data_IF_025049124230
#
_entry.id   IF_025049124230
#
_cell.length_a   1.000
_cell.length_b   1.000
_cell.length_c   1.000
_cell.angle_alpha   90.00
_cell.angle_beta   90.00
_cell.angle_gamma   90.00
#
_symmetry.space_group_name_H-M   'P 1'
#
loop_
_entity.id
_entity.type
_entity.pdbx_description
1 polymer ?
#
# COMPACT_ATOMS: atom_id res chain seq x y z
N UNK A 1 4.92 32.45 16.97
CA UNK A 1 5.33 33.04 16.06
C UNK A 1 6.05 32.06 15.29
N UNK A 2 6.30 30.42 15.95
CA UNK A 2 6.84 29.33 15.14
C UNK A 2 5.81 28.45 14.58
N UNK A 3 4.73 28.22 15.15
CA UNK A 3 3.80 27.10 14.69
C UNK A 3 3.33 27.35 12.87
N UNK A 4 3.04 28.21 12.58
CA UNK A 4 2.35 28.90 11.63
C UNK A 4 3.63 28.07 9.95
N UNK A 5 4.79 28.99 10.72
CA UNK A 5 6.20 28.80 10.01
C UNK A 5 6.52 26.71 9.66
N UNK A 6 6.50 26.15 10.78
CA UNK A 6 6.37 25.05 10.74
C UNK A 6 5.25 24.34 9.68
N UNK A 7 4.41 24.67 10.16
CA UNK A 7 3.15 24.16 9.35
C UNK A 7 3.38 24.24 7.82
N UNK A 8 3.79 25.39 7.34
CA UNK A 8 3.89 25.95 5.79
C UNK A 8 5.20 24.86 5.05
N UNK A 9 6.02 25.19 6.45
CA UNK A 9 7.66 24.45 5.54
C UNK A 9 7.09 23.06 5.37
N UNK A 10 6.44 22.25 6.51
CA UNK A 10 5.88 21.05 6.20
C UNK A 10 5.13 20.55 4.49
N UNK A 11 4.03 21.75 4.40
CA UNK A 11 3.54 20.95 3.61
C UNK A 11 4.17 21.92 2.28
N UNK A 12 5.35 22.46 2.00
CA UNK A 12 6.04 22.68 1.07
C UNK A 12 6.83 21.77 0.88
N UNK A 13 7.53 20.84 1.92
CA UNK A 13 7.88 19.88 1.79
C UNK A 13 7.73 18.08 1.44
N UNK A 14 5.93 18.00 2.10
CA UNK A 14 4.95 17.11 1.01
C UNK A 14 4.77 17.20 -0.49
N UNK A 15 4.21 18.51 -0.21
CA UNK A 15 4.11 19.09 -1.85
C UNK A 15 5.46 19.19 -2.77
N UNK A 16 6.85 19.23 -2.33
CA UNK A 16 7.68 19.28 -3.68
C UNK A 16 8.11 17.81 -3.04
N UNK A 17 7.81 17.01 -2.76
CA UNK A 17 8.02 14.94 -2.70
C UNK A 17 7.07 14.64 -3.74
N UNK A 18 5.66 14.87 -3.47
CA UNK A 18 5.02 14.53 -4.24
C UNK A 18 4.99 15.00 -6.08
N UNK A 19 5.58 16.33 -5.82
CA UNK A 19 5.70 16.60 -7.15
C UNK A 19 6.97 15.99 -7.98
N UNK A 20 8.04 15.54 -7.09
CA UNK A 20 8.81 15.03 -7.46
C UNK A 20 8.60 13.68 -7.80
N UNK A 21 8.12 13.03 -6.90
CA UNK A 21 7.58 11.37 -7.41
C UNK A 21 6.60 11.48 -8.39
N UNK A 22 5.88 12.13 -8.53
CA UNK A 22 4.95 12.14 -9.93
C UNK A 22 5.64 12.41 -10.81
N UNK A 23 6.92 13.26 -11.25
CA UNK A 23 7.26 13.26 -12.48
C UNK A 23 8.39 11.82 -12.68
N UNK A 24 8.88 11.69 -11.86
CA UNK A 24 9.51 9.87 -12.31
C UNK A 24 8.81 9.06 -12.65
N UNK A 25 7.35 9.00 -12.07
CA UNK A 25 6.07 7.88 -12.40
C UNK A 25 5.87 8.39 -13.45
N UNK A 26 5.66 9.48 -13.69
CA UNK A 26 4.97 9.91 -15.73
C UNK A 26 6.12 9.55 -16.56
N UNK A 27 7.59 9.78 -16.13
CA UNK A 27 8.71 9.27 -16.94
C UNK A 27 8.62 7.88 -17.33
N UNK A 28 8.51 7.42 -16.12
CA UNK A 28 8.86 5.54 -16.67
C UNK A 28 7.37 5.33 -16.98
N UNK A 29 6.27 5.79 -17.17
CA UNK A 29 5.24 5.11 -17.38
C UNK A 29 4.92 5.81 -18.87
N UNK A 30 5.36 6.45 -19.83
CA UNK A 30 5.10 6.90 -20.99
C UNK A 30 6.61 6.82 -21.63
N UNK A 31 7.92 7.36 -20.80
CA UNK A 31 9.26 7.64 -21.74
C UNK A 31 9.76 5.92 -21.22
N UNK A 32 10.04 5.90 -20.15
CA UNK A 32 10.77 4.53 -19.84
C UNK A 32 12.14 4.44 -19.70
N UNK A 33 12.34 3.75 -18.64
CA UNK A 33 13.95 3.61 -18.83
C UNK A 33 14.79 4.19 -17.53
N UNK A 34 14.12 4.64 -16.79
CA UNK A 34 14.55 5.44 -15.56
C UNK A 34 15.01 4.28 -14.25
N UNK A 35 14.27 2.89 -14.26
CA UNK A 35 14.64 1.84 -13.29
C UNK A 35 14.26 0.74 -14.43
N UNK A 36 15.60 0.26 -14.97
CA UNK A 36 16.00 -0.76 -15.47
C UNK A 36 16.34 -1.65 -14.99
N UNK A 37 15.70 -3.03 -14.94
CA UNK A 37 16.46 -4.32 -14.29
C UNK A 37 17.60 -5.02 -15.01
N UNK A 38 18.52 -5.40 -14.82
CA UNK A 38 19.35 -6.31 -15.31
C UNK A 38 19.70 -7.68 -14.39
N UNK A 39 20.31 -8.79 -15.20
CA UNK A 39 21.05 -9.85 -14.34
C UNK A 39 21.35 -10.02 -12.73
N UNK A 40 21.65 -8.83 -12.21
CA UNK A 40 22.07 -8.86 -11.30
C UNK A 40 20.90 -7.84 -10.05
N UNK A 41 19.92 -6.76 -10.95
CA UNK A 41 19.15 -6.44 -10.22
C UNK A 41 17.88 -6.58 -10.82
N UNK A 42 17.17 -7.57 -10.34
CA UNK A 42 16.01 -7.55 -10.72
C UNK A 42 14.57 -7.12 -10.19
N UNK A 43 14.71 -6.56 -9.08
CA UNK A 43 14.01 -5.74 -8.43
C UNK A 43 14.49 -4.15 -8.63
N UNK A 44 13.51 -3.66 -9.02
CA UNK A 44 14.02 -2.01 -9.00
C UNK A 44 13.43 -0.89 -7.98
N UNK A 45 13.55 0.44 -7.87
CA UNK A 45 13.27 1.01 -7.00
C UNK A 45 11.99 1.21 -6.90
N UNK A 46 10.66 1.30 -7.56
CA UNK A 46 9.69 1.36 -7.46
C UNK A 46 8.78 0.29 -6.84
N UNK A 47 9.02 -1.43 -7.16
CA UNK A 47 8.57 -2.03 -6.51
C UNK A 47 9.42 -1.97 -4.79
N UNK A 48 10.61 -1.81 -5.00
CA UNK A 48 11.14 -1.83 -3.57
C UNK A 48 10.18 -0.46 -2.22
N UNK A 49 9.52 0.42 -2.85
CA UNK A 49 8.80 1.39 -2.60
C UNK A 49 7.46 1.00 -2.41
N UNK A 50 7.14 0.04 -3.40
CA UNK A 50 5.83 -0.29 -3.24
C UNK A 50 5.59 -1.26 -1.90
N UNK A 51 6.26 -2.32 -1.51
CA UNK A 51 6.87 -3.25 -0.38
C UNK A 51 6.71 -2.34 0.45
N UNK A 52 7.69 -1.53 0.86
CA UNK A 52 7.56 -0.64 1.66
C UNK A 52 6.68 0.17 2.08
N UNK A 53 6.27 0.80 1.06
CA UNK A 53 4.64 1.32 1.75
C UNK A 53 3.38 0.14 2.11
N UNK A 54 3.30 -0.91 1.18
CA UNK A 54 2.31 -1.99 1.54
C UNK A 54 2.44 -2.28 3.09
N UNK A 55 3.75 -2.53 3.40
CA UNK A 55 4.21 -3.35 4.48
C UNK A 55 3.71 -2.01 5.55
N UNK A 56 4.12 -0.59 5.85
CA UNK A 56 3.80 -0.13 6.61
C UNK A 56 2.27 0.19 6.91
N UNK A 57 1.36 0.04 5.85
CA UNK A 57 -0.07 0.26 5.55
C UNK A 57 -0.45 -1.06 6.88
N UNK A 58 0.01 -2.16 6.42
CA UNK A 58 -0.43 -3.84 7.34
C UNK A 58 -0.20 -3.54 8.68
N UNK A 59 0.81 -3.03 8.72
CA UNK A 59 1.89 -2.58 10.21
C UNK A 59 0.27 -1.63 10.97
N UNK A 60 -0.27 -0.35 10.16
CA UNK A 60 -1.08 0.51 10.64
C UNK A 60 -2.22 -0.25 10.61
N UNK A 61 -2.99 -1.35 10.00
CA UNK A 61 -3.97 -2.37 10.41
C UNK A 61 -3.78 -2.83 11.07
N UNK A 62 -2.34 -3.10 11.67
CA UNK A 62 -2.44 -4.12 12.74
C UNK A 62 -2.67 -3.80 14.05
N UNK A 63 -2.14 -2.18 13.88
CA UNK A 63 -2.63 -1.51 15.41
C UNK A 63 -3.53 -0.91 15.34
N UNK A 64 -4.22 -0.61 14.51
CA UNK A 64 -5.83 -0.24 14.26
C UNK A 64 -6.66 -1.43 14.53
N UNK A 65 -6.30 -2.34 14.03
CA UNK A 65 -7.26 -3.76 14.81
C UNK A 65 -6.90 -3.88 16.01
N UNK A 66 -5.44 -3.95 16.80
CA UNK A 66 -5.51 -4.78 18.09
C UNK A 66 -5.81 -2.55 18.86
N UNK A 67 -5.99 -2.06 18.57
CA UNK A 67 -6.80 -0.88 19.25
C UNK A 67 -8.78 -1.28 19.17
N UNK A 68 -9.00 -1.65 17.96
CA UNK A 68 -10.52 -1.85 17.87
C UNK A 68 -10.81 -3.27 18.74
N UNK A 69 -10.24 -4.07 18.69
CA UNK A 69 -10.11 -5.50 19.33
C UNK A 69 -10.09 -5.46 20.63
N UNK A 70 -9.05 -4.92 21.38
CA UNK A 70 -8.64 -4.61 22.79
C UNK A 70 -9.32 -3.77 22.95
N UNK A 71 -10.81 -2.60 23.05
CA UNK A 71 -10.96 -1.79 22.69
C UNK A 71 -10.63 -0.92 23.55
N UNK A 72 -9.07 -0.34 23.45
CA UNK A 72 -7.99 0.32 23.77
C UNK A 72 -8.36 2.04 22.94
N UNK A 73 -9.04 2.93 24.29
CA UNK A 73 -9.22 4.26 24.02
C UNK A 73 -8.14 4.99 23.26
N UNK A 74 -6.64 4.71 23.99
CA UNK A 74 -5.51 5.54 23.20
C UNK A 74 -5.21 5.29 22.02
N UNK A 75 -5.92 4.42 21.05
CA UNK A 75 -6.27 4.11 20.05
C UNK A 75 -7.12 4.30 19.00
N UNK A 76 -8.14 4.01 19.54
CA UNK A 76 -9.68 3.97 19.07
C UNK A 76 -9.77 5.67 19.15
N UNK A 77 -9.20 6.15 19.59
CA UNK A 77 -9.43 7.96 19.61
C UNK A 77 -8.96 8.49 17.99
N UNK A 78 -7.85 7.64 18.00
CA UNK A 78 -6.64 8.20 16.57
C UNK A 78 -7.36 7.18 15.46
N UNK A 79 -8.27 6.51 15.29
CA UNK A 79 -8.48 5.52 14.49
C UNK A 79 -8.95 5.99 12.92
N UNK A 80 -9.82 7.22 12.86
CA UNK A 80 -9.40 8.17 12.03
C UNK A 80 -8.29 8.73 11.43
N UNK A 81 -6.93 8.77 11.80
CA UNK A 81 -5.84 9.26 11.47
C UNK A 81 -5.23 8.35 10.82
N UNK A 82 -5.34 6.97 11.80
CA UNK A 82 -4.76 5.70 11.65
C UNK A 82 -5.39 4.97 10.42
N UNK A 83 -6.33 4.99 9.78
CA UNK A 83 -7.63 4.71 8.71
C UNK A 83 -6.58 5.59 6.95
N UNK A 84 -6.87 6.91 7.46
CA UNK A 84 -6.21 7.89 6.57
C UNK A 84 -4.84 7.55 5.97
N UNK A 85 -3.87 7.27 6.94
CA UNK A 85 -2.38 6.81 7.12
C UNK A 85 -2.54 5.66 5.92
N UNK A 86 -3.20 4.41 6.66
CA UNK A 86 -3.25 3.18 6.07
C UNK A 86 -3.39 3.26 4.57
N UNK A 87 -4.76 4.02 4.16
CA UNK A 87 -5.49 4.16 2.81
C UNK A 87 -3.81 5.02 1.87
N UNK A 88 -3.90 6.42 2.59
CA UNK A 88 -2.74 6.87 1.99
C UNK A 88 -1.00 6.10 1.28
N UNK A 89 -0.92 5.05 2.70
CA UNK A 89 -0.21 4.12 2.80
C UNK A 89 0.19 3.12 0.98
N UNK A 90 -1.32 2.89 1.38
CA UNK A 90 -1.51 1.65 0.07
C UNK A 90 -1.93 2.54 -1.35
N UNK A 91 -2.57 3.60 -1.66
CA UNK A 91 -2.53 4.40 -2.52
C UNK A 91 -1.01 4.43 -2.94
N UNK A 92 -0.13 4.92 -2.10
CA UNK A 92 0.97 5.35 -2.39
C UNK A 92 1.81 4.31 -3.11
N UNK A 93 1.32 3.00 -2.80
CA UNK A 93 2.22 1.69 -3.08
C UNK A 93 1.72 1.00 -4.32
N UNK A 94 0.31 1.08 -4.49
CA UNK A 94 0.08 0.77 -5.96
C UNK A 94 0.46 1.76 -6.88
N UNK A 95 0.64 2.53 -6.58
CA UNK A 95 1.16 4.18 -7.56
C UNK A 95 2.59 3.93 -7.84
N UNK A 96 3.25 2.92 -6.99
CA UNK A 96 4.75 2.81 -7.27
C UNK A 96 4.37 1.37 -7.91
N UNK A 97 3.61 0.52 -7.47
CA UNK A 97 3.71 -0.44 -8.14
C UNK A 97 3.08 -0.35 -9.97
N UNK A 98 2.60 0.71 -10.27
CA UNK A 98 2.07 0.67 -11.26
C UNK A 98 3.40 1.33 -12.08
N UNK A 99 4.08 1.76 -11.91
CA UNK A 99 5.39 2.64 -11.70
C UNK A 99 6.23 1.53 -12.31
N UNK A 100 6.34 -0.06 -11.63
CA UNK A 100 6.84 -0.64 -12.26
C UNK A 100 7.07 -1.45 -13.06
N UNK A 101 5.49 -1.59 -13.65
CA UNK A 101 4.70 -2.04 -14.70
C UNK A 101 5.42 -1.66 -16.12
N UNK A 102 6.05 0.06 -16.08
CA UNK A 102 6.15 0.46 -16.98
C UNK A 102 5.12 1.21 -17.95
N UNK A 103 3.85 0.85 -17.80
CA UNK A 103 3.14 1.20 -18.53
C UNK A 103 1.39 1.02 -18.06
N UNK A 104 1.04 2.05 -18.52
CA UNK A 104 -0.84 1.80 -17.76
C UNK A 104 -1.40 0.78 -18.47
N UNK A 105 -1.44 0.10 -19.99
CA UNK A 105 -2.18 -1.20 -20.33
C UNK A 105 -1.70 -2.22 -19.28
N UNK A 106 -0.37 -2.57 -19.14
CA UNK A 106 0.00 -3.35 -18.19
C UNK A 106 -0.93 -3.95 -17.03
N UNK A 107 -1.47 -2.35 -16.71
CA UNK A 107 -2.19 -2.39 -15.20
C UNK A 107 -3.52 -3.02 -15.54
N UNK A 108 -4.02 -3.66 -16.80
CA UNK A 108 -5.32 -3.27 -17.37
C UNK A 108 -5.45 -4.52 -17.53
N UNK A 109 -3.92 -5.24 -18.18
CA UNK A 109 -4.09 -6.54 -18.19
C UNK A 109 -3.71 -7.47 -16.98
N UNK A 110 -3.47 -6.97 -16.04
CA UNK A 110 -3.29 -7.84 -15.23
C UNK A 110 -4.48 -8.21 -14.61
N UNK A 111 -5.71 -7.04 -14.46
CA UNK A 111 -7.04 -7.23 -14.13
C UNK A 111 -8.01 -8.08 -15.39
N UNK A 112 -8.05 -8.29 -16.23
CA UNK A 112 -8.28 -8.95 -17.29
C UNK A 112 -7.85 -10.24 -18.23
N UNK A 113 -6.39 -10.58 -17.56
CA UNK A 113 -5.50 -12.08 -17.76
C UNK A 113 -5.40 -12.20 -16.05
N UNK A 114 -5.88 -12.82 -15.35
CA UNK A 114 -5.79 -12.95 -14.01
C UNK A 114 -4.79 -14.55 -13.93
N UNK A 115 -3.43 -14.41 -13.68
CA UNK A 115 -2.71 -15.92 -13.29
C UNK A 115 -2.85 -16.05 -12.22
N UNK A 116 -3.55 -17.15 -11.65
CA UNK A 116 -3.89 -17.46 -10.32
C UNK A 116 -2.98 -18.44 -9.83
N UNK A 117 -1.85 -18.57 -10.55
CA UNK A 117 -0.97 -19.40 -10.23
C UNK A 117 0.13 -18.77 -9.47
N UNK A 118 0.23 -17.20 -10.02
CA UNK A 118 1.29 -16.15 -9.41
C UNK A 118 1.03 -15.46 -7.83
N UNK A 119 1.74 -15.74 -6.89
CA UNK A 119 1.66 -14.79 -5.69
C UNK A 119 2.00 -13.24 -5.95
N UNK A 120 2.67 -12.65 -6.99
CA UNK A 120 2.35 -11.53 -7.73
C UNK A 120 0.99 -11.40 -7.63
N UNK A 121 0.37 -12.03 -8.37
CA UNK A 121 -1.57 -11.99 -8.43
C UNK A 121 -1.65 -11.54 -7.14
N UNK A 122 -1.55 -12.47 -6.34
CA UNK A 122 -2.68 -12.94 -5.29
C UNK A 122 -2.23 -11.75 -4.21
N UNK A 123 -1.05 -10.91 -4.20
CA UNK A 123 -0.62 -9.98 -3.35
C UNK A 123 -1.32 -8.93 -3.72
N UNK A 124 -1.56 -8.14 -5.37
CA UNK A 124 -1.93 -6.97 -5.28
C UNK A 124 -3.56 -7.36 -4.89
N UNK A 125 -4.31 -8.58 -5.46
CA UNK A 125 -5.28 -8.55 -5.25
C UNK A 125 -5.79 -8.14 -3.78
N UNK A 126 -5.08 -8.96 -2.52
CA UNK A 126 -5.40 -8.64 -1.44
C UNK A 126 -5.17 -7.53 -0.87
N UNK A 127 -4.16 -6.48 -1.35
CA UNK A 127 -4.30 -5.14 -1.01
C UNK A 127 -4.88 -4.25 -1.51
N UNK A 128 -5.87 -4.44 -2.74
CA UNK A 128 -6.74 -4.44 -3.29
C UNK A 128 -8.09 -4.13 -2.53
N UNK A 129 -8.29 -5.14 -2.04
CA UNK A 129 -9.49 -5.78 -0.40
C UNK A 129 -8.98 -5.28 0.14
N UNK A 130 -8.13 -5.10 1.07
CA UNK A 130 -7.47 -3.89 1.66
C UNK A 130 -8.26 -3.15 2.13
N UNK A 131 -7.66 -2.43 0.94
CA UNK A 131 -7.92 -0.76 0.33
C UNK A 131 -9.08 -0.51 0.20
N UNK A 132 -9.99 -1.68 -0.14
CA UNK A 132 -11.77 -1.21 0.04
C UNK A 132 -12.23 -1.64 1.58
N UNK A 133 -11.62 -2.67 2.00
CA UNK A 133 -11.97 -2.66 3.27
C UNK A 133 -12.17 -1.30 4.12
N UNK A 134 -10.86 -0.76 4.15
CA UNK A 134 -10.46 0.52 5.03
C UNK A 134 -11.10 1.91 4.05
N UNK A 135 -11.56 1.67 3.33
CA UNK A 135 -12.26 2.65 2.84
C UNK A 135 -13.27 2.69 3.33
N UNK A 136 -14.02 1.46 3.25
CA UNK A 136 -15.65 1.19 3.80
C UNK A 136 -15.56 1.81 5.33
N UNK A 137 -14.47 1.48 6.22
CA UNK A 137 -14.18 1.40 7.51
C UNK A 137 -14.45 3.09 7.26
N UNK A 138 -13.35 3.87 6.56
CA UNK A 138 -12.93 5.22 6.40
C UNK A 138 -14.65 6.09 6.55
N UNK A 139 -15.01 5.31 5.57
CA UNK A 139 -16.67 5.98 5.46
C UNK A 139 -17.44 6.36 6.27
N UNK A 140 -17.44 4.89 6.75
CA UNK A 140 -18.68 4.70 8.44
C UNK A 140 -18.24 5.28 9.29
N UNK A 141 -16.85 5.78 9.83
CA UNK A 141 -16.23 6.56 11.01
C UNK A 141 -16.55 7.73 9.97
N UNK A 142 -16.63 8.65 9.05
CA UNK A 142 -16.67 9.79 8.84
C UNK A 142 -18.33 9.82 9.03
N UNK A 143 -19.74 9.47 8.68
CA UNK A 143 -20.71 9.05 9.07
C UNK A 143 -21.50 8.81 10.73
N UNK A 144 -20.17 8.68 11.56
CA UNK A 144 -20.15 8.59 12.79
C UNK A 144 -21.40 7.28 12.77
N UNK A 145 -20.81 6.10 12.07
CA UNK A 145 -21.76 4.51 11.99
C UNK A 145 -20.57 3.72 12.88
N UNK A 146 -20.52 3.53 14.36
CA UNK A 146 -19.74 2.85 15.25
C UNK A 146 -21.01 1.85 15.47
N UNK A 147 -21.29 1.22 14.58
CA UNK A 147 -21.90 -0.16 14.96
C UNK A 147 -21.46 -1.61 15.34
N UNK A 148 -21.97 -2.83 15.21
CA UNK A 148 -22.40 -3.82 15.44
C UNK A 148 -21.34 -4.49 14.00
N UNK A 149 -21.00 -3.44 13.26
CA UNK A 149 -20.21 -4.35 12.03
C UNK A 149 -18.81 -3.54 12.41
N UNK A 150 -18.45 -2.59 13.11
CA UNK A 150 -16.88 -2.29 13.22
C UNK A 150 -16.14 -3.25 13.20
N UNK A 151 -16.48 -4.39 14.13
CA UNK A 151 -15.48 -5.89 14.62
C UNK A 151 -15.65 -6.47 13.44
N UNK A 152 -16.28 -6.74 13.37
CA UNK A 152 -16.57 -7.76 11.89
C UNK A 152 -15.20 -7.20 10.43
N UNK A 153 -15.43 -6.43 10.01
CA UNK A 153 -14.90 -5.46 9.24
C UNK A 153 -13.49 -5.55 9.71
N UNK A 154 -13.50 -4.59 10.77
CA UNK A 154 -11.19 -4.94 11.23
C UNK A 154 -10.80 -6.08 10.86
N UNK A 155 -11.14 -6.91 12.17
CA UNK A 155 -10.76 -8.60 11.39
C UNK A 155 -10.71 -8.64 9.84
N UNK A 156 -11.84 -8.66 9.17
CA UNK A 156 -11.25 -8.51 7.65
C UNK A 156 -10.58 -7.80 7.16
N UNK A 157 -10.35 -6.62 7.42
CA UNK A 157 -9.30 -5.64 6.70
C UNK A 157 -8.13 -6.47 7.30
N UNK A 158 -7.78 -7.07 8.62
CA UNK A 158 -6.80 -7.15 9.31
C UNK A 158 -6.44 -8.65 9.24
N UNK A 159 -7.32 -9.26 8.77
CA UNK A 159 -6.70 -10.87 8.35
C UNK A 159 -6.30 -10.91 6.47
N UNK A 160 -6.86 -9.98 5.45
CA UNK A 160 -6.86 -9.46 4.41
C UNK A 160 -5.08 -8.93 4.52
N UNK A 161 -4.63 -8.01 5.11
CA UNK A 161 -4.07 -7.56 5.54
C UNK A 161 -2.49 -8.27 5.40
N UNK A 162 -2.77 -8.78 6.89
CA UNK A 162 -1.56 -10.06 6.77
C UNK A 162 -1.41 -10.92 5.59
N UNK A 163 -2.64 -11.56 5.88
CA UNK A 163 -2.38 -12.68 4.35
C UNK A 163 -1.70 -11.73 3.08
N UNK A 164 -2.14 -10.27 2.77
CA UNK A 164 -0.89 -9.31 1.94
C UNK A 164 0.35 -9.78 1.85
N UNK A 165 0.42 -9.35 3.25
CA UNK A 165 1.76 -9.29 3.62
C UNK A 165 2.45 -10.81 3.54
N UNK A 166 1.82 -11.75 4.28
CA UNK A 166 2.39 -13.49 3.60
C UNK A 166 2.74 -13.78 2.16
N UNK A 167 2.07 -12.94 1.33
CA UNK A 167 2.03 -13.26 -0.34
C UNK A 167 2.99 -12.44 -0.55
N UNK A 168 3.20 -11.32 0.08
CA UNK A 168 4.60 -10.79 0.05
C UNK A 168 5.86 -11.36 0.03
N UNK A 169 5.59 -11.92 0.92
CA UNK A 169 7.05 -12.58 1.62
C UNK A 169 6.88 -13.75 0.56
N UNK A 170 5.88 -14.91 -0.08
CA UNK A 170 6.18 -15.98 -0.66
C UNK A 170 6.50 -15.15 -2.21
N UNK A 171 6.27 -14.15 -2.73
CA UNK A 171 6.95 -13.47 -3.76
C UNK A 171 8.66 -13.68 -3.50
N UNK A 172 8.95 -12.96 -2.68
CA UNK A 172 10.50 -13.37 -2.41
C UNK A 172 11.22 -14.28 -2.09
N UNK A 173 10.49 -15.28 -1.47
CA UNK A 173 10.79 -16.58 -1.13
C UNK A 173 10.50 -17.89 -2.40
N UNK A 174 9.98 -17.45 -3.44
CA UNK A 174 9.68 -18.31 -4.47
C UNK A 174 10.72 -17.76 -5.71
N UNK A 175 11.04 -16.76 -5.24
CA UNK A 175 12.16 -15.98 -6.63
C UNK A 175 13.78 -16.77 -5.93
N UNK A 176 14.07 -16.42 -4.56
CA UNK A 176 15.13 -16.94 -3.89
C UNK A 176 15.05 -18.56 -3.99
N UNK A 177 14.27 -19.03 -4.14
CA UNK A 177 14.52 -20.93 -4.01
C UNK A 177 14.70 -21.07 -5.45
N UNK A 178 15.03 -20.30 -6.66
CA UNK A 178 15.12 -20.72 -8.19
C UNK A 178 16.75 -21.36 -7.96
N UNK A 179 16.66 -22.32 -8.81
CA UNK A 179 18.19 -22.33 -9.39
C UNK A 179 18.90 -22.25 -9.50
N UNK A 180 18.53 -20.75 -10.69
CA UNK A 180 19.89 -20.07 -11.22
C UNK A 180 19.56 -18.59 -10.40
N UNK A 181 19.27 -18.44 -9.05
CA UNK A 181 19.00 -17.00 -8.39
C UNK A 181 20.91 -17.33 -7.65
N UNK A 182 21.88 -16.47 -7.94
CA UNK A 182 22.99 -16.48 -7.69
C UNK A 182 23.52 -15.08 -6.88
#
# INVERSE_FOLDING_TARGET
MQIRNFFTLTWAIIGAGLLFGAYFAVDELFIGGSFNTNNGLIWTLPLVTYIFLALMSTGVSIVLGYGVLMQKEAITKQQRDLLILAIALLIGGFVALGTELGSPLHLIWIMLSPNFTSPIWFMGTLYSIELVLLLIKLFMDLRGRHGKIDVPLTWAALIVAVGAALMLGAVFGTVSGRVDFH
#
